data_IF_700895506095
#
_entry.id   IF_700895506095
#
_cell.length_a   1.000
_cell.length_b   1.000
_cell.length_c   1.000
_cell.angle_alpha   90.00
_cell.angle_beta   90.00
_cell.angle_gamma   90.00
#
_symmetry.space_group_name_H-M   'P 1'
#
loop_
_entity.id
_entity.type
_entity.pdbx_description
1 polymer ?
#
# COMPACT_ATOMS: atom_id res chain seq x y z
N UNK A 1 15.84 -5.77 20.69
CA UNK A 1 15.79 -6.30 19.55
C UNK A 1 16.73 -6.72 18.75
N UNK A 2 16.45 -7.72 18.57
CA UNK A 2 17.22 -8.99 17.81
C UNK A 2 18.32 -8.52 16.51
N UNK A 3 19.41 -8.68 16.50
CA UNK A 3 20.31 -8.10 15.25
C UNK A 3 19.44 -9.10 13.91
N UNK A 4 19.39 -8.22 13.18
CA UNK A 4 18.73 -8.61 12.01
C UNK A 4 19.71 -10.00 11.68
N UNK A 5 19.40 -10.70 10.18
CA UNK A 5 20.16 -12.12 10.13
C UNK A 5 21.31 -11.45 9.27
N UNK A 6 21.35 -10.20 9.22
CA UNK A 6 22.61 -9.59 8.23
C UNK A 6 23.45 -9.46 8.69
N UNK A 7 24.54 -9.62 9.27
CA UNK A 7 25.47 -8.62 10.08
C UNK A 7 26.41 -7.45 9.06
N UNK A 8 25.99 -6.32 10.27
CA UNK A 8 27.16 -5.32 8.99
C UNK A 8 25.67 -4.50 8.51
N UNK A 9 24.70 -4.36 8.49
CA UNK A 9 23.77 -3.47 8.42
C UNK A 9 22.60 -3.02 9.21
N UNK A 10 23.23 -1.48 9.22
CA UNK A 10 22.12 -0.44 10.36
C UNK A 10 21.36 0.25 9.81
N UNK A 11 20.01 0.54 10.22
CA UNK A 11 19.05 1.30 9.73
C UNK A 11 19.44 2.51 9.75
N UNK A 12 19.48 3.39 9.12
CA UNK A 12 19.57 4.98 8.77
C UNK A 12 17.92 5.30 8.64
N UNK A 13 17.72 6.12 9.36
CA UNK A 13 16.01 6.49 9.54
C UNK A 13 15.56 5.79 10.51
N UNK A 14 13.57 5.78 9.84
CA UNK A 14 12.49 4.84 10.85
C UNK A 14 11.55 4.04 9.54
N UNK A 15 11.68 2.97 9.99
CA UNK A 15 10.24 2.23 9.17
C UNK A 15 9.13 2.13 9.94
N UNK A 16 7.88 2.44 9.28
CA UNK A 16 6.73 2.37 9.52
C UNK A 16 6.44 1.36 9.32
N UNK A 17 6.01 0.26 9.79
CA UNK A 17 5.13 -0.82 9.60
C UNK A 17 3.31 -1.43 9.87
N UNK A 18 2.73 -1.13 8.98
CA UNK A 18 1.16 -1.17 9.24
C UNK A 18 1.02 -3.07 8.45
N UNK A 19 0.86 -3.98 9.49
CA UNK A 19 0.75 -5.09 8.90
C UNK A 19 -0.48 -6.09 8.21
N UNK A 20 -1.44 -4.93 8.85
CA UNK A 20 -2.96 -5.14 8.79
C UNK A 20 -3.57 -3.83 8.07
N UNK A 21 -4.30 -3.14 7.98
CA UNK A 21 -4.62 -2.02 7.01
C UNK A 21 -6.36 -2.46 7.36
N UNK A 22 -6.96 -3.42 6.45
CA UNK A 22 -8.28 -3.93 6.83
C UNK A 22 -8.63 -4.49 7.34
N UNK A 23 -8.03 -4.46 8.86
CA UNK A 23 -8.21 -5.86 10.24
C UNK A 23 -9.51 -6.46 10.23
N UNK A 24 -10.61 -5.63 9.97
CA UNK A 24 -12.32 -6.03 9.93
C UNK A 24 -12.37 -7.58 9.05
N UNK A 25 -11.97 -6.93 7.65
CA UNK A 25 -12.09 -7.84 6.67
C UNK A 25 -10.66 -9.13 6.66
N UNK A 26 -9.84 -8.74 6.83
CA UNK A 26 -8.75 -9.68 7.30
C UNK A 26 -9.49 -10.95 8.06
N UNK A 27 -10.14 -10.25 9.03
CA UNK A 27 -10.87 -11.80 10.62
C UNK A 27 -11.99 -12.05 9.85
N UNK A 28 -12.67 -11.61 9.11
CA UNK A 28 -13.57 -12.72 8.21
C UNK A 28 -13.04 -13.32 7.09
N UNK A 29 -11.81 -12.94 6.38
CA UNK A 29 -11.40 -13.88 5.48
C UNK A 29 -11.55 -13.11 3.91
N UNK A 30 -12.42 -12.06 4.13
CA UNK A 30 -12.89 -11.45 3.29
C UNK A 30 -12.26 -10.00 2.21
N UNK A 31 -12.42 -10.04 1.36
CA UNK A 31 -12.24 -8.65 0.55
C UNK A 31 -12.43 -7.26 1.37
N UNK A 32 -13.72 -7.56 1.45
CA UNK A 32 -15.02 -6.33 1.93
C UNK A 32 -15.15 -7.09 3.35
N UNK A 33 -15.50 -6.05 4.15
CA UNK A 33 -16.36 -6.08 5.13
C UNK A 33 -17.36 -6.06 5.95
N UNK A 34 -17.79 -7.14 6.09
CA UNK A 34 -19.71 -7.57 5.53
C UNK A 34 -20.75 -6.40 6.88
N UNK A 35 -19.90 -5.94 7.46
CA UNK A 35 -20.97 -4.50 8.44
C UNK A 35 -21.16 -3.31 7.46
N UNK A 36 -20.08 -3.26 6.56
CA UNK A 36 -19.60 -1.88 6.25
C UNK A 36 -19.93 -1.68 4.61
N UNK A 37 -19.92 -3.11 3.97
CA UNK A 37 -19.50 -3.94 2.38
C UNK A 37 -19.14 -2.53 1.42
N UNK A 38 -18.06 -1.73 2.03
CA UNK A 38 -17.17 -0.57 1.35
C UNK A 38 -16.11 -1.45 1.49
N UNK A 39 -14.99 -0.99 0.33
CA UNK A 39 -13.67 -1.29 -0.30
C UNK A 39 -13.25 -0.21 0.17
N UNK A 40 -12.38 -0.16 1.71
CA UNK A 40 -11.25 0.59 1.85
C UNK A 40 -10.32 1.17 0.99
N UNK A 41 -10.15 1.14 -0.08
CA UNK A 41 -9.56 1.31 -1.46
C UNK A 41 -10.36 2.68 -1.56
N UNK A 42 -11.43 2.61 -1.26
CA UNK A 42 -12.48 3.99 -1.96
C UNK A 42 -12.68 4.75 -0.99
N UNK A 43 -11.93 4.49 0.21
CA UNK A 43 -11.88 5.37 1.99
C UNK A 43 -11.06 5.88 1.47
N UNK A 44 -9.48 6.35 1.21
CA UNK A 44 -9.03 7.17 1.48
C UNK A 44 -8.99 8.60 1.02
N UNK A 45 -8.69 9.91 1.57
CA UNK A 45 -7.95 9.81 2.54
C UNK A 45 -8.32 9.12 4.14
N UNK A 46 -9.67 9.28 3.83
CA UNK A 46 -10.06 8.80 5.02
C UNK A 46 -10.83 9.69 5.75
N UNK A 47 -12.04 9.83 6.98
CA UNK A 47 -12.48 11.39 7.91
C UNK A 47 -12.44 10.73 9.06
N UNK A 48 -11.27 11.63 9.75
CA UNK A 48 -11.49 11.63 11.43
C UNK A 48 -12.91 10.88 12.48
N UNK A 49 -13.73 11.89 11.37
CA UNK A 49 -15.56 11.55 12.44
C UNK A 49 -16.11 10.95 11.74
N UNK A 50 -15.79 9.81 10.56
CA UNK A 50 -16.47 8.91 9.87
C UNK A 50 -16.59 7.59 10.42
N UNK A 51 -17.02 7.02 9.61
CA UNK A 51 -17.39 5.76 10.30
C UNK A 51 -15.48 4.75 10.13
N UNK A 52 -15.98 3.65 10.77
CA UNK A 52 -14.51 3.05 10.60
C UNK A 52 -13.35 2.68 10.07
N UNK A 53 -14.08 2.39 9.12
CA UNK A 53 -13.17 2.51 7.63
C UNK A 53 -12.64 3.66 7.35
N UNK A 54 -13.16 4.87 7.36
CA UNK A 54 -12.60 6.26 7.38
C UNK A 54 -11.65 6.65 8.16
N UNK A 55 -12.24 5.74 9.33
CA UNK A 55 -11.45 6.90 10.49
C UNK A 55 -9.89 5.34 10.53
N UNK A 56 -10.05 4.44 10.00
CA UNK A 56 -8.72 3.01 9.51
C UNK A 56 -8.07 4.28 8.57
N UNK A 57 -8.52 4.26 7.39
CA UNK A 57 -8.11 5.18 6.14
C UNK A 57 -7.48 6.33 6.72
N UNK A 58 -8.33 7.63 7.38
CA UNK A 58 -7.65 8.77 7.97
C UNK A 58 -6.11 8.88 8.79
N UNK A 59 -6.34 7.90 9.67
CA UNK A 59 -5.23 7.03 10.68
C UNK A 59 -3.73 6.62 10.00
N UNK A 60 -3.73 5.78 8.60
CA UNK A 60 -2.98 5.14 8.19
C UNK A 60 -2.47 6.34 6.77
N UNK A 61 -3.05 7.50 6.48
CA UNK A 61 -2.49 8.42 5.74
C UNK A 61 -1.72 9.27 7.02
N UNK A 62 -2.13 9.50 8.22
CA UNK A 62 -1.86 10.71 8.93
C UNK A 62 -0.50 9.93 9.73
N UNK A 63 -0.89 8.53 10.00
CA UNK A 63 0.74 7.78 9.85
C UNK A 63 1.75 8.03 9.34
N UNK A 64 1.47 7.44 7.64
CA UNK A 64 1.75 7.49 6.53
C UNK A 64 2.92 8.72 6.08
N UNK A 65 2.35 9.68 6.37
CA UNK A 65 2.83 11.20 6.04
C UNK A 65 4.23 11.66 6.31
N UNK A 66 5.40 12.45 5.48
CA UNK A 66 6.26 12.37 5.89
C UNK A 66 7.28 11.50 5.56
N UNK A 67 6.72 10.39 4.77
CA UNK A 67 8.15 8.81 4.71
C UNK A 67 8.14 9.49 3.01
N UNK A 68 9.31 9.07 2.68
CA UNK A 68 9.99 9.38 1.35
C UNK A 68 9.69 8.09 0.13
N UNK A 69 9.74 6.99 0.99
CA UNK A 69 9.34 5.93 0.20
C UNK A 69 8.21 4.94 0.99
N UNK A 70 7.37 4.48 -0.20
CA UNK A 70 6.32 3.76 0.62
C UNK A 70 6.12 2.41 -0.57
N UNK A 71 6.19 1.40 0.45
CA UNK A 71 5.17 -0.34 -0.50
C UNK A 71 3.86 -0.59 0.54
N UNK A 72 3.09 -0.88 -0.48
CA UNK A 72 2.00 -1.35 -0.83
C UNK A 72 1.68 -2.67 -0.65
N UNK A 73 1.69 -3.93 0.27
CA UNK A 73 1.52 -4.86 -0.13
C UNK A 73 0.26 -5.69 -0.42
N UNK A 74 -0.40 -6.63 -1.28
CA UNK A 74 -1.31 -7.06 -1.69
C UNK A 74 -1.29 -8.15 -2.24
N UNK A 75 -2.39 -9.41 -2.24
CA UNK A 75 -2.64 -10.58 -2.82
C UNK A 75 -3.58 -9.88 -4.16
N UNK A 76 -3.81 -10.89 -5.05
CA UNK A 76 -4.30 -11.00 -6.06
C UNK A 76 -6.13 -11.22 -5.71
N UNK A 77 -6.87 -10.92 -6.01
CA UNK A 77 -8.16 -11.31 -6.56
C UNK A 77 -8.40 -12.56 -5.47
N UNK A 78 -9.73 -12.99 -4.80
CA UNK A 78 -9.97 -14.12 -3.93
C UNK A 78 -9.72 -15.60 -5.32
N UNK A 79 -9.99 -15.32 -6.82
CA UNK A 79 -10.65 -16.36 -8.21
C UNK A 79 -9.43 -15.83 -8.72
N UNK A 80 -8.06 -15.38 -8.18
CA UNK A 80 -7.00 -15.23 -9.38
C UNK A 80 -5.79 -15.40 -8.31
N UNK A 81 -4.65 -15.60 -9.29
CA UNK A 81 -3.36 -15.94 -8.82
C UNK A 81 -2.31 -14.79 -9.60
N UNK A 82 -2.05 -13.65 -8.97
CA UNK A 82 -1.25 -13.20 -9.55
C UNK A 82 0.41 -13.64 -9.00
N UNK A 83 1.81 -13.99 -10.55
CA UNK A 83 2.68 -13.92 -10.65
C UNK A 83 3.34 -12.73 -9.86
N UNK A 84 4.57 -12.63 -9.18
CA UNK A 84 5.13 -11.57 -8.20
C UNK A 84 5.08 -10.55 -9.13
N UNK A 85 4.58 -9.13 -8.73
CA UNK A 85 5.02 -8.16 -9.63
C UNK A 85 4.69 -6.45 -9.12
N UNK A 86 5.53 -5.69 -9.52
CA UNK A 86 5.17 -4.15 -9.09
C UNK A 86 4.30 -3.51 -9.69
N UNK A 87 3.62 -2.70 -9.35
CA UNK A 87 2.48 -1.70 -10.24
C UNK A 87 3.45 -0.27 -9.48
N UNK A 88 3.41 0.40 -10.78
CA UNK A 88 3.59 2.13 -10.61
C UNK A 88 3.01 2.76 -11.13
N UNK A 89 2.33 3.99 -10.29
CA UNK A 89 1.40 4.74 -11.25
C UNK A 89 1.96 5.72 -12.00
N UNK A 90 1.66 6.07 -13.51
CA UNK A 90 2.61 7.09 -13.81
C UNK A 90 4.16 7.24 -13.34
N UNK A 91 4.97 6.72 -13.23
CA UNK A 91 6.51 6.49 -12.42
C UNK A 91 7.11 7.34 -13.30
N UNK A 92 7.67 8.83 -12.20
CA UNK A 92 9.34 9.13 -12.66
C UNK A 92 10.23 8.50 -12.39
N UNK A 93 11.53 8.80 -12.60
CA UNK A 93 12.84 8.57 -12.63
C UNK A 93 12.71 7.69 -11.53
N UNK A 94 12.82 8.31 -10.26
CA UNK A 94 12.79 7.76 -9.21
C UNK A 94 11.89 6.55 -8.63
N UNK A 95 10.51 6.95 -9.22
CA UNK A 95 9.94 5.66 -8.96
C UNK A 95 9.87 4.50 -9.71
N UNK A 96 10.45 4.48 -10.76
CA UNK A 96 11.31 3.43 -12.01
C UNK A 96 12.95 2.99 -11.06
N UNK A 97 13.67 4.11 -10.48
CA UNK A 97 14.61 3.47 -9.98
C UNK A 97 14.63 2.54 -8.49
N UNK A 98 13.59 2.86 -7.65
CA UNK A 98 12.94 2.38 -6.51
C UNK A 98 12.62 1.21 -7.13
N UNK A 99 11.69 1.01 -7.69
CA UNK A 99 11.26 -0.09 -8.12
C UNK A 99 12.18 -1.16 -8.26
N UNK A 100 13.08 -0.91 -9.37
CA UNK A 100 14.55 -1.67 -9.81
C UNK A 100 14.62 -1.87 -9.18
N UNK A 101 15.28 -1.12 -7.48
CA UNK A 101 15.78 -1.45 -6.68
C UNK A 101 15.44 -2.81 -5.72
N UNK A 102 14.19 -2.60 -5.60
CA UNK A 102 13.34 -4.00 -5.21
C UNK A 102 13.75 -4.92 -5.31
N UNK A 103 14.27 -5.15 -6.83
CA UNK A 103 14.88 -6.45 -7.65
C UNK A 103 13.59 -7.24 -8.24
N UNK A 104 12.12 -6.78 -8.42
CA UNK A 104 10.91 -7.36 -9.49
C UNK A 104 11.59 -7.34 -10.44
N UNK A 105 10.99 -8.74 -11.17
CA UNK A 105 11.41 -8.72 -12.48
C UNK A 105 10.03 -8.18 -13.65
N UNK A 106 9.00 -8.22 -12.80
CA UNK A 106 7.85 -7.68 -13.93
C UNK A 106 7.20 -6.34 -12.72
N UNK A 107 7.12 -5.05 -14.11
CA UNK A 107 6.70 -4.28 -13.69
C UNK A 107 5.44 -3.94 -14.32
N UNK A 108 4.50 -3.30 -13.72
CA UNK A 108 2.78 -3.07 -14.52
C UNK A 108 3.08 -1.38 -14.76
N UNK A 109 2.65 -0.63 -15.63
CA UNK A 109 2.00 0.52 -15.18
C UNK A 109 0.57 0.14 -15.31
N UNK A 110 -0.58 0.04 -14.47
CA UNK A 110 -1.79 0.14 -14.88
C UNK A 110 -3.09 1.25 -15.25
N UNK A 111 -3.54 1.23 -15.80
CA UNK A 111 -4.60 2.21 -16.72
C UNK A 111 -5.28 2.79 -15.37
N UNK A 112 -5.15 4.00 -15.74
CA UNK A 112 -5.71 4.98 -14.30
C UNK A 112 -7.56 4.93 -14.70
N UNK A 113 -7.85 5.14 -13.27
CA UNK A 113 -8.93 4.58 -13.26
C UNK A 113 -9.86 5.27 -12.29
N UNK A 114 -11.29 5.84 -12.11
CA UNK A 114 -11.46 6.67 -11.38
C UNK A 114 -11.45 5.80 -9.61
N UNK A 115 -11.78 4.66 -9.60
CA UNK A 115 -11.52 3.88 -8.39
C UNK A 115 -10.68 3.55 -7.71
N UNK A 116 -9.41 4.33 -9.04
CA UNK A 116 -7.54 3.78 -8.47
C UNK A 116 -7.66 5.10 -7.81
N UNK A 117 -7.70 6.46 -8.28
CA UNK A 117 -7.15 7.27 -7.72
C UNK A 117 -8.12 7.63 -5.80
N UNK A 118 -9.05 7.03 -5.34
CA UNK A 118 -9.56 6.90 -4.23
C UNK A 118 -8.50 5.86 -3.10
N UNK A 119 -7.39 5.32 -4.36
CA UNK A 119 -6.68 4.41 -3.18
C UNK A 119 -5.18 5.22 -2.54
N UNK A 120 -5.12 4.73 -1.17
CA UNK A 120 -3.80 4.96 -0.63
C UNK A 120 -2.44 5.30 -1.44
N UNK A 121 -2.44 4.24 -2.77
CA UNK A 121 -0.73 4.61 -3.65
C UNK A 121 -1.06 5.84 -4.08
N UNK A 122 -2.14 6.39 -4.91
CA UNK A 122 -3.03 7.19 -5.59
C UNK A 122 -2.72 8.73 -4.54
N UNK A 123 -3.30 8.63 -3.06
CA UNK A 123 -2.80 9.68 -2.35
C UNK A 123 -1.56 9.53 -2.06
N UNK A 124 -0.60 8.92 -1.68
CA UNK A 124 0.68 9.22 -1.52
C UNK A 124 1.33 9.71 -2.76
N UNK A 125 0.94 9.62 -3.63
CA UNK A 125 1.71 9.82 -4.93
C UNK A 125 1.56 11.71 -5.39
N UNK A 126 -0.13 11.94 -4.65
CA UNK A 126 -0.31 13.28 -4.80
C UNK A 126 0.15 13.97 -3.41
N UNK A 127 0.89 13.18 -2.30
CA UNK A 127 1.58 13.53 -1.48
C UNK A 127 3.44 13.51 -1.78
N UNK A 128 3.48 13.63 -3.10
CA UNK A 128 4.48 13.17 -3.71
C UNK A 128 5.85 12.16 -2.67
N UNK A 129 5.27 10.98 -2.09
CA UNK A 129 5.83 9.89 -1.79
C UNK A 129 5.88 9.11 -3.01
N UNK A 130 7.16 8.57 -3.11
CA UNK A 130 7.80 7.86 -4.03
C UNK A 130 7.38 5.96 -3.88
N UNK A 131 6.45 5.88 -4.43
CA UNK A 131 5.79 4.53 -3.96
C UNK A 131 5.59 3.12 -4.51
N UNK A 132 5.22 2.46 -4.53
CA UNK A 132 5.29 1.00 -5.45
C UNK A 132 4.15 -0.04 -4.58
N UNK A 133 2.95 -0.68 -5.17
CA UNK A 133 2.16 -1.52 -5.10
C UNK A 133 2.77 -2.85 -5.42
N UNK A 134 3.54 -3.96 -4.42
CA UNK A 134 3.69 -5.14 -4.50
C UNK A 134 2.52 -6.24 -4.82
N UNK A 135 1.85 -7.22 -5.54
CA UNK A 135 1.40 -7.87 -5.86
C UNK A 135 1.59 -9.32 -6.25
N UNK A 136 1.20 -9.91 -5.41
CA UNK A 136 1.69 -11.66 -5.32
C UNK A 136 0.67 -12.75 -4.62
N UNK A 137 0.74 -14.09 -5.11
CA UNK A 137 -0.14 -14.77 -4.43
C UNK A 137 -1.64 -14.96 -5.43
#
# INVERSE_FOLDING_TARGET
VESGKEPGYYLKGSIKIIPAVNSPAIFEGKALWSFHDLDMNLAFPGNEQGEVIERIADSVCRHTKDSQFGIIIKSADLNYNDAPHLFCLNPDGLAKDFARSLGAQNVREPKDSSTFKLSLHSHWIDEMITSVVLSAG
#
